data_IF_137077199332
#
_entry.id   IF_137077199332
#
_cell.length_a   1.000
_cell.length_b   1.000
_cell.length_c   1.000
_cell.angle_alpha   90.00
_cell.angle_beta   90.00
_cell.angle_gamma   90.00
#
_symmetry.space_group_name_H-M   'P 1'
#
loop_
_entity.id
_entity.type
_entity.pdbx_description
1 polymer ?
#
# COMPACT_ATOMS: atom_id res chain seq x y z
N UNK A 1 38.12 -4.67 -25.12
CA UNK A 1 37.48 -4.48 -23.50
C UNK A 1 36.37 -4.56 -23.74
N UNK A 2 35.65 -5.58 -22.93
CA UNK A 2 34.06 -5.80 -22.44
C UNK A 2 34.02 -4.78 -21.18
N UNK A 3 33.26 -3.80 -21.00
CA UNK A 3 33.41 -3.17 -20.09
C UNK A 3 32.07 -3.94 -19.26
N UNK A 4 32.72 -4.35 -17.96
CA UNK A 4 31.68 -4.73 -16.90
C UNK A 4 30.86 -3.55 -16.23
N UNK A 5 29.50 -3.70 -16.72
CA UNK A 5 28.52 -2.74 -16.38
C UNK A 5 28.36 -3.38 -14.70
N UNK A 6 29.20 -2.62 -13.69
CA UNK A 6 28.61 -2.82 -12.57
C UNK A 6 27.50 -1.84 -12.01
N UNK A 7 25.97 -3.10 -11.97
CA UNK A 7 24.60 -2.77 -11.51
C UNK A 7 24.96 -2.07 -10.04
N UNK A 8 25.77 -0.92 -9.82
CA UNK A 8 25.78 0.29 -8.74
C UNK A 8 23.65 0.11 -8.32
N UNK A 9 23.88 -0.51 -6.86
CA UNK A 9 21.98 -0.61 -6.78
C UNK A 9 21.99 0.66 -6.45
N UNK A 10 21.46 1.45 -7.24
CA UNK A 10 21.34 3.00 -7.22
C UNK A 10 19.75 3.00 -6.85
N UNK A 11 19.35 3.85 -5.86
CA UNK A 11 18.05 3.96 -4.82
C UNK A 11 17.39 4.81 -5.99
N UNK A 12 16.26 4.57 -6.07
CA UNK A 12 15.70 4.77 -6.99
C UNK A 12 14.77 6.51 -6.39
N UNK A 13 14.74 7.22 -6.95
CA UNK A 13 14.02 8.24 -6.32
C UNK A 13 12.80 8.74 -6.63
N UNK A 14 12.05 8.97 -5.94
CA UNK A 14 10.18 9.10 -5.64
C UNK A 14 9.98 10.45 -5.61
N UNK A 15 8.80 11.11 -6.35
CA UNK A 15 8.24 12.21 -6.07
C UNK A 15 6.91 11.53 -5.18
N UNK A 16 6.54 12.44 -3.94
CA UNK A 16 5.81 12.11 -3.10
C UNK A 16 4.73 13.61 -3.14
N UNK A 17 3.52 13.07 -3.70
CA UNK A 17 2.22 14.17 -3.93
C UNK A 17 1.10 13.57 -3.19
N UNK A 18 0.97 14.39 -1.91
CA UNK A 18 -0.44 13.99 -0.90
C UNK A 18 -1.56 14.95 -1.51
N UNK A 19 -2.62 14.41 -1.63
CA UNK A 19 -4.09 15.22 -1.44
C UNK A 19 -4.68 15.42 0.24
N UNK A 20 -4.29 16.45 0.27
CA UNK A 20 -4.68 16.76 1.75
C UNK A 20 -6.28 16.28 2.12
N UNK A 21 -7.28 16.62 0.80
CA UNK A 21 -8.78 16.79 1.27
C UNK A 21 -9.01 14.95 1.40
N UNK A 22 -7.99 14.24 0.34
CA UNK A 22 -8.24 12.86 0.79
C UNK A 22 -7.57 11.85 1.32
N UNK A 23 -6.02 12.38 2.26
CA UNK A 23 -5.36 11.51 3.01
C UNK A 23 -5.13 11.82 4.59
N UNK A 24 -5.33 11.08 5.42
CA UNK A 24 -5.57 11.36 7.06
C UNK A 24 -3.95 11.28 7.13
N UNK A 25 -4.25 12.36 8.17
CA UNK A 25 -2.62 12.46 8.84
C UNK A 25 -1.81 11.56 9.70
N UNK A 26 -3.10 11.00 10.21
CA UNK A 26 -3.16 9.24 11.03
C UNK A 26 -1.84 8.15 10.60
N UNK A 27 -1.88 8.33 9.35
CA UNK A 27 -1.18 7.26 8.14
C UNK A 27 0.24 7.94 7.72
N UNK A 28 0.78 9.24 7.88
CA UNK A 28 1.90 9.85 7.55
C UNK A 28 3.13 9.10 7.70
N UNK A 29 3.07 8.68 8.94
CA UNK A 29 4.33 7.33 9.57
C UNK A 29 4.68 6.53 8.53
N UNK A 30 3.21 5.70 9.14
CA UNK A 30 3.42 4.22 8.13
C UNK A 30 3.69 4.46 6.61
N UNK A 31 2.89 5.58 5.78
CA UNK A 31 3.34 6.11 4.71
C UNK A 31 4.52 6.15 4.39
N UNK A 32 5.55 6.75 4.97
CA UNK A 32 7.29 7.14 4.41
C UNK A 32 7.88 5.83 5.29
N UNK A 33 7.40 5.19 5.87
CA UNK A 33 7.66 4.07 6.29
C UNK A 33 8.16 2.78 5.09
N UNK A 34 6.25 2.70 4.64
CA UNK A 34 6.01 1.90 3.61
C UNK A 34 7.21 2.09 1.92
N UNK A 35 6.69 3.49 1.84
CA UNK A 35 7.64 4.53 0.48
C UNK A 35 8.79 4.10 0.44
N UNK A 36 9.84 4.31 1.79
CA UNK A 36 11.25 3.78 1.77
C UNK A 36 11.33 2.23 1.67
N UNK A 37 10.67 1.49 1.27
CA UNK A 37 10.63 0.29 0.58
C UNK A 37 10.88 0.29 -1.15
N UNK A 38 10.50 0.94 -1.25
CA UNK A 38 10.36 1.53 -2.98
C UNK A 38 11.40 1.94 -3.95
N UNK A 39 12.09 3.12 -2.43
CA UNK A 39 13.16 4.39 -2.76
C UNK A 39 13.23 5.65 -1.82
N UNK A 40 13.87 6.66 -2.61
CA UNK A 40 14.17 7.50 -1.56
C UNK A 40 13.08 8.66 -2.08
N UNK A 41 12.51 9.37 -1.21
CA UNK A 41 11.15 10.16 -1.06
C UNK A 41 12.28 12.09 -1.37
N UNK A 42 12.83 12.01 -2.53
CA UNK A 42 13.44 13.04 -3.02
C UNK A 42 12.37 14.50 -2.77
N UNK A 43 11.29 14.56 -3.29
CA UNK A 43 10.27 15.30 -3.30
C UNK A 43 8.79 14.81 -2.45
N UNK A 44 8.56 15.60 -1.41
CA UNK A 44 7.34 15.51 -0.74
C UNK A 44 6.66 16.48 -1.05
N UNK A 45 5.46 16.67 -1.70
CA UNK A 45 4.40 17.47 -1.81
C UNK A 45 3.32 17.43 -1.39
N UNK A 46 2.41 18.02 -0.49
CA UNK A 46 0.75 18.34 -0.12
C UNK A 46 0.27 19.40 -0.54
N UNK A 47 -0.96 19.03 -1.07
CA UNK A 47 -1.72 19.91 -1.94
C UNK A 47 -3.25 20.36 -0.77
N UNK A 48 -3.64 21.41 -0.90
CA UNK A 48 -4.86 21.49 -0.17
C UNK A 48 -4.92 23.09 0.51
N UNK A 49 -6.29 22.95 0.84
CA UNK A 49 -6.00 24.97 1.06
C UNK A 49 -5.93 24.77 2.62
N UNK A 50 -4.97 25.42 2.94
CA UNK A 50 -4.31 25.69 4.35
C UNK A 50 -4.96 26.76 5.10
N UNK A 51 -5.68 27.78 4.95
CA UNK A 51 -6.48 28.45 4.84
C UNK A 51 -7.29 28.44 6.19
N UNK A 52 -8.34 27.15 5.78
CA UNK A 52 -9.19 26.72 6.96
C UNK A 52 -8.50 25.64 8.33
N UNK A 53 -9.12 25.45 9.41
CA UNK A 53 -8.90 24.34 10.27
C UNK A 53 -8.79 23.08 9.96
N UNK A 54 -9.30 22.71 8.79
CA UNK A 54 -9.32 21.25 8.41
C UNK A 54 -8.48 20.38 8.40
N UNK A 55 -6.95 21.11 7.67
CA UNK A 55 -5.79 20.59 7.44
C UNK A 55 -5.07 20.73 8.69
N UNK A 56 -5.31 21.29 10.23
CA UNK A 56 -5.00 21.64 10.97
C UNK A 56 -3.53 20.25 11.82
N UNK A 57 -4.00 18.92 11.55
CA UNK A 57 -3.86 18.11 12.04
C UNK A 57 -2.46 17.92 11.19
N UNK A 58 -2.29 18.50 9.76
CA UNK A 58 -1.06 17.98 9.36
C UNK A 58 -0.11 19.11 9.39
N UNK A 59 -0.34 20.25 10.14
CA UNK A 59 0.85 21.46 10.01
C UNK A 59 1.87 21.12 11.00
N UNK A 60 1.92 19.94 12.11
CA UNK A 60 2.91 19.88 12.86
C UNK A 60 3.74 18.60 12.10
N UNK A 61 3.21 18.05 11.37
CA UNK A 61 3.55 16.51 10.57
C UNK A 61 4.46 16.97 9.61
N UNK A 62 3.74 17.85 9.07
CA UNK A 62 4.89 18.27 7.29
C UNK A 62 5.95 19.01 7.64
N UNK A 63 6.36 19.83 9.01
CA UNK A 63 7.62 20.03 9.53
C UNK A 63 8.60 18.82 10.14
N UNK A 64 7.58 18.08 10.78
CA UNK A 64 8.65 16.47 11.35
C UNK A 64 8.80 15.59 10.27
N UNK A 65 7.99 15.76 9.08
CA UNK A 65 8.24 14.73 7.77
C UNK A 65 8.85 15.61 6.66
N UNK A 66 9.20 16.83 6.84
CA UNK A 66 9.85 17.43 5.81
C UNK A 66 8.71 17.59 4.26
N UNK A 67 7.28 17.99 4.83
CA UNK A 67 6.68 17.82 3.61
C UNK A 67 6.24 19.15 3.03
N UNK A 68 6.43 19.97 1.92
CA UNK A 68 5.85 21.21 1.32
C UNK A 68 4.40 20.93 1.10
N UNK A 69 4.00 21.82 2.06
CA UNK A 69 2.71 22.65 1.39
C UNK A 69 2.43 23.24 0.52
N UNK A 70 1.74 22.99 -0.53
CA UNK A 70 1.38 23.50 -1.87
C UNK A 70 -0.22 24.32 -1.78
N UNK A 71 -0.60 25.17 -1.37
CA UNK A 71 -1.41 25.90 -1.53
C UNK A 71 -2.16 26.49 -2.27
N UNK A 72 -3.46 25.54 -2.42
CA UNK A 72 -4.47 26.09 -4.05
C UNK A 72 -5.72 26.70 -3.35
N UNK A 73 -6.08 28.21 -3.07
CA UNK A 73 -6.92 28.61 -2.95
C UNK A 73 -8.64 27.84 -3.93
N UNK A 74 -9.75 27.68 -2.97
CA UNK A 74 -10.81 27.04 -3.37
C UNK A 74 -11.53 28.38 -3.35
N UNK A 75 -11.87 29.10 -4.99
CA UNK A 75 -12.29 30.10 -5.56
C UNK A 75 -13.44 29.93 -5.83
N UNK A 76 -14.74 28.45 -5.66
CA UNK A 76 -15.50 27.71 -5.61
C UNK A 76 -15.79 26.60 -5.45
N UNK A 77 -16.26 26.82 -4.05
CA UNK A 77 -17.11 25.20 -3.63
C UNK A 77 -17.02 24.34 -4.42
N UNK A 78 -16.42 23.22 -4.73
CA UNK A 78 -16.76 21.74 -4.92
C UNK A 78 -16.06 21.98 -6.51
N UNK A 79 -15.20 22.90 -6.59
CA UNK A 79 -14.20 22.48 -7.56
C UNK A 79 -12.91 22.12 -7.55
N UNK A 80 -12.61 20.78 -8.24
CA UNK A 80 -11.17 20.09 -8.00
C UNK A 80 -9.85 21.33 -7.97
N UNK A 81 -10.03 22.40 -7.44
CA UNK A 81 -8.94 23.32 -7.88
C UNK A 81 -7.40 22.53 -7.20
N UNK A 82 -7.29 21.81 -6.02
CA UNK A 82 -6.25 20.91 -5.55
C UNK A 82 -5.63 19.70 -6.29
N UNK A 83 -6.65 18.92 -7.24
CA UNK A 83 -6.32 17.87 -8.30
C UNK A 83 -5.39 18.41 -9.42
N UNK A 84 -6.06 19.99 -9.98
CA UNK A 84 -5.60 20.48 -10.73
C UNK A 84 -4.03 20.98 -10.72
N UNK A 85 -4.16 21.10 -9.32
CA UNK A 85 -2.56 21.55 -9.10
C UNK A 85 -1.65 20.63 -9.15
N UNK A 86 -1.99 19.50 -8.29
CA UNK A 86 -1.39 18.37 -7.90
C UNK A 86 -0.56 17.87 -9.67
N UNK A 87 -2.23 17.71 -10.07
CA UNK A 87 -1.77 17.26 -11.97
C UNK A 87 -0.46 18.02 -12.43
N UNK A 88 -0.71 19.62 -12.88
CA UNK A 88 0.44 20.26 -13.10
C UNK A 88 1.93 19.91 -12.57
N UNK A 89 1.53 20.16 -11.37
CA UNK A 89 3.10 19.75 -10.56
C UNK A 89 3.59 18.19 -10.67
N UNK A 90 2.94 17.51 -11.20
CA UNK A 90 3.21 15.87 -10.94
C UNK A 90 3.85 16.30 -13.03
N UNK A 91 3.03 16.46 -13.61
CA UNK A 91 3.82 17.06 -15.37
C UNK A 91 4.80 17.71 -15.17
N UNK A 92 4.92 18.71 -14.42
CA UNK A 92 6.02 19.42 -14.52
C UNK A 92 7.67 18.42 -13.64
N UNK A 93 7.27 17.74 -12.59
CA UNK A 93 8.07 17.14 -12.07
C UNK A 93 8.82 15.78 -13.34
N UNK A 94 7.43 15.36 -13.61
CA UNK A 94 7.77 14.19 -15.01
C UNK A 94 9.38 14.61 -16.00
N UNK A 95 8.38 15.73 -15.89
CA UNK A 95 9.73 16.53 -17.36
C UNK A 95 11.21 16.75 -17.00
N UNK A 96 11.17 17.19 -15.71
CA UNK A 96 12.66 17.10 -14.83
C UNK A 96 13.58 16.05 -15.24
N UNK A 97 12.63 14.57 -15.81
CA UNK A 97 13.37 13.78 -15.41
C UNK A 97 14.53 13.27 -14.33
N UNK A 98 14.32 13.79 -13.12
CA UNK A 98 14.87 13.26 -11.96
C UNK A 98 14.26 12.02 -11.06
N UNK A 99 13.36 11.83 -11.64
CA UNK A 99 12.33 10.80 -10.56
C UNK A 99 12.86 8.85 -11.75
N UNK A 100 12.46 8.33 -10.61
CA UNK A 100 11.92 6.87 -11.48
C UNK A 100 10.43 6.49 -10.89
N UNK A 101 10.32 7.44 -10.03
CA UNK A 101 8.67 7.08 -9.78
C UNK A 101 8.18 7.80 -8.77
N UNK A 102 6.63 7.95 -9.22
CA UNK A 102 5.73 9.02 -8.32
C UNK A 102 5.01 8.19 -7.17
N UNK A 103 4.67 8.41 -5.94
CA UNK A 103 4.01 8.09 -5.01
C UNK A 103 2.59 9.12 -5.23
N UNK A 104 1.40 8.29 -5.50
CA UNK A 104 0.39 9.67 -5.57
C UNK A 104 -0.69 9.12 -4.31
N UNK A 105 -0.92 9.92 -3.60
CA UNK A 105 -1.31 9.76 -1.90
C UNK A 105 -3.04 10.19 -2.09
N UNK A 106 -4.04 9.66 -2.60
CA UNK A 106 -5.41 10.13 -2.60
C UNK A 106 -6.34 8.56 -2.90
N UNK A 107 -7.79 8.74 -2.74
CA UNK A 107 -8.95 8.21 -2.94
C UNK A 107 -9.62 8.37 -4.35
N UNK A 108 -9.16 9.62 -4.88
CA UNK A 108 -10.19 10.08 -5.57
C UNK A 108 -9.63 9.28 -7.18
N UNK A 109 -10.43 9.09 -8.08
CA UNK A 109 -10.29 8.60 -9.56
C UNK A 109 -10.15 9.62 -10.37
N UNK A 110 -10.07 10.58 -10.23
CA UNK A 110 -9.84 11.95 -11.21
C UNK A 110 -8.19 11.80 -11.12
N UNK A 111 -7.07 11.37 -10.27
CA UNK A 111 -5.95 10.99 -10.99
C UNK A 111 -5.90 9.77 -11.73
N UNK A 112 -6.54 8.88 -11.92
CA UNK A 112 -6.47 7.83 -12.98
C UNK A 112 -5.88 8.41 -13.95
N UNK A 113 -6.15 8.96 -14.52
CA UNK A 113 -5.74 9.56 -16.16
C UNK A 113 -3.99 10.00 -15.77
N UNK A 114 -3.70 10.62 -14.79
CA UNK A 114 -2.65 11.47 -14.01
C UNK A 114 -1.16 10.08 -14.05
N UNK A 115 -2.34 9.02 -13.03
CA UNK A 115 -1.40 7.75 -13.02
C UNK A 115 -0.93 7.04 -14.07
N UNK A 116 -2.33 6.81 -15.27
CA UNK A 116 -1.45 6.05 -16.72
C UNK A 116 -0.66 7.17 -17.10
N UNK A 117 -0.67 8.26 -17.28
CA UNK A 117 -0.02 8.88 -18.11
C UNK A 117 1.82 9.45 -17.52
N UNK A 118 1.69 9.13 -16.16
CA UNK A 118 3.29 8.88 -15.86
C UNK A 118 3.79 7.33 -16.11
N UNK A 119 2.97 6.32 -16.52
CA UNK A 119 3.54 4.65 -16.78
C UNK A 119 3.75 4.95 -17.99
N UNK A 120 2.58 5.55 -19.13
CA UNK A 120 2.81 5.78 -20.69
C UNK A 120 4.19 6.90 -20.50
N UNK A 121 5.28 7.30 -19.72
CA UNK A 121 6.49 7.92 -19.86
C UNK A 121 7.27 6.86 -19.04
N UNK A 122 7.41 5.99 -18.62
CA UNK A 122 8.33 4.68 -18.23
C UNK A 122 8.53 5.31 -16.66
N UNK A 123 7.47 6.03 -15.69
CA UNK A 123 7.52 5.94 -14.31
C UNK A 123 6.85 4.72 -13.49
N UNK A 124 7.25 4.60 -12.71
CA UNK A 124 6.55 3.37 -11.78
C UNK A 124 5.59 4.44 -10.53
N UNK A 125 4.15 4.09 -11.15
CA UNK A 125 3.33 4.45 -9.85
C UNK A 125 2.99 3.47 -8.77
N UNK A 126 3.02 4.24 -7.59
CA UNK A 126 2.92 3.87 -6.47
C UNK A 126 1.37 4.83 -5.86
N UNK A 127 0.13 3.84 -5.99
CA UNK A 127 -0.73 4.40 -5.28
C UNK A 127 -0.90 4.44 -3.54
N UNK A 128 -1.42 5.30 -2.96
CA UNK A 128 -1.99 4.86 -1.89
C UNK A 128 -3.77 5.67 -1.46
N UNK A 129 -4.30 5.00 -1.13
CA UNK A 129 -5.30 5.85 -1.01
C UNK A 129 -6.00 4.36 -0.15
N UNK A 130 -7.99 4.44 0.08
CA UNK A 130 -8.12 3.83 1.24
C UNK A 130 -9.25 2.89 0.60
N UNK A 131 -9.78 2.08 0.57
CA UNK A 131 -10.46 0.59 0.11
C UNK A 131 -11.42 0.91 -0.88
N UNK A 132 -12.25 2.41 -0.30
CA UNK A 132 -13.40 2.99 -1.28
C UNK A 132 -12.64 3.41 -2.50
N UNK A 133 -11.13 3.50 -2.69
CA UNK A 133 -10.71 3.87 -4.27
C UNK A 133 -11.56 3.19 -5.32
N UNK A 134 -11.51 3.60 -6.30
CA UNK A 134 -12.41 3.36 -7.71
C UNK A 134 -11.25 2.47 -8.29
N UNK A 135 -11.66 0.85 -8.22
CA UNK A 135 -11.05 0.10 -9.24
C UNK A 135 -9.88 0.77 -10.47
N UNK A 136 -10.73 1.66 -11.19
CA UNK A 136 -9.84 2.23 -12.36
C UNK A 136 -8.68 3.11 -12.00
N UNK A 137 -8.15 3.69 -11.04
CA UNK A 137 -7.93 4.52 -10.10
C UNK A 137 -6.59 3.32 -10.24
N UNK A 138 -6.60 2.35 -8.98
CA UNK A 138 -6.16 1.23 -8.30
C UNK A 138 -5.35 0.86 -9.67
N UNK A 139 -5.99 0.20 -10.82
CA UNK A 139 -5.31 -0.45 -11.79
C UNK A 139 -4.31 0.60 -12.49
N UNK A 140 -4.33 1.94 -12.50
CA UNK A 140 -3.98 2.71 -13.23
C UNK A 140 -2.32 2.89 -12.94
N UNK A 141 -2.20 2.28 -11.33
CA UNK A 141 -0.87 2.07 -10.33
C UNK A 141 -0.32 0.69 -11.10
N UNK A 142 0.90 0.88 -10.56
CA UNK A 142 2.20 -0.59 -11.10
C UNK A 142 2.22 -0.97 -9.31
N UNK A 143 1.58 -0.50 -8.54
CA UNK A 143 1.31 -0.67 -6.90
C UNK A 143 0.42 0.12 -6.32
N UNK A 144 -0.63 -0.53 -5.91
CA UNK A 144 -1.64 0.25 -5.06
C UNK A 144 -1.50 -0.53 -3.41
N UNK A 145 -1.64 0.42 -2.21
CA UNK A 145 -1.18 0.00 -1.11
C UNK A 145 -2.22 1.17 -0.87
N UNK A 146 -3.48 -0.03 0.33
CA UNK A 146 -4.48 0.62 0.92
C UNK A 146 -3.95 1.22 2.44
N UNK A 147 -4.28 2.43 2.39
CA UNK A 147 -3.75 2.99 4.00
C UNK A 147 -4.33 2.63 4.97
N UNK A 148 -5.71 2.28 4.88
CA UNK A 148 -5.76 0.75 6.45
C UNK A 148 -4.73 -0.09 6.95
N UNK A 149 -3.84 -0.51 5.91
CA UNK A 149 -2.10 -0.96 6.79
C UNK A 149 -1.35 -0.74 7.24
N UNK A 150 -1.57 0.78 6.79
CA UNK A 150 -0.38 1.86 7.27
C UNK A 150 -0.28 2.57 8.84
N UNK A 151 -1.76 2.33 9.21
CA UNK A 151 -2.29 3.00 10.39
C UNK A 151 -1.52 2.44 11.42
N UNK A 152 -0.44 2.77 12.65
CA UNK A 152 -0.43 1.93 13.92
C UNK A 152 -1.87 1.45 15.07
N UNK A 153 -1.59 -0.12 14.98
CA UNK A 153 -2.03 -1.10 15.42
C UNK A 153 -2.15 0.30 16.84
N UNK A 154 -2.75 0.87 17.67
CA UNK A 154 -3.16 1.37 18.78
C UNK A 154 -2.73 0.12 19.62
N UNK A 155 -1.69 -0.12 20.20
CA UNK A 155 -1.33 -1.33 21.66
C UNK A 155 -2.10 -0.41 22.16
N UNK A 156 -3.15 -1.21 23.21
CA UNK A 156 -4.12 -0.87 24.09
C UNK A 156 -3.29 -1.40 25.14
N UNK A 157 -2.22 -0.94 25.94
CA UNK A 157 -2.03 -1.10 26.69
C UNK A 157 -2.62 -1.94 27.61
N UNK A 158 -2.68 -3.10 28.14
CA UNK A 158 -3.73 -3.86 29.50
C UNK A 158 -3.67 -2.20 30.55
N UNK A 159 -4.66 -1.73 31.03
CA UNK A 159 -4.48 -0.98 32.32
C UNK A 159 -3.95 -1.75 33.13
N UNK A 160 -2.87 -1.92 33.73
CA UNK A 160 -2.68 -2.40 35.00
C UNK A 160 -3.36 -1.46 36.55
N UNK A 161 -3.90 -2.23 36.80
CA UNK A 161 -4.80 -2.55 38.31
C UNK A 161 -4.33 -1.82 39.49
N UNK A 162 -4.44 -0.82 39.63
CA UNK A 162 -4.33 -0.08 40.98
C UNK A 162 -5.19 0.29 41.61
N UNK A 163 -5.13 -0.97 42.74
CA UNK A 163 -6.74 -0.64 43.85
C UNK A 163 -6.76 0.17 44.61
N UNK A 164 -7.98 0.60 44.60
CA UNK A 164 -9.13 0.84 46.34
C UNK A 164 -9.53 2.57 46.12
N UNK A 165 -11.12 1.95 45.92
CA UNK A 165 -11.81 2.24 46.52
C UNK A 165 -11.96 3.88 47.93
N UNK A 166 -13.24 4.50 49.20
CA UNK A 166 -14.58 4.33 48.67
C UNK A 166 -15.57 5.27 48.63
N UNK A 167 -17.02 5.42 47.90
CA UNK A 167 -17.68 6.09 48.60
C UNK A 167 -18.13 7.68 48.69
N UNK A 168 -19.32 8.21 48.09
CA UNK A 168 -20.67 7.11 48.69
C UNK A 168 -21.47 8.22 47.18
N UNK A 169 -22.91 8.01 47.07
CA UNK A 169 -23.88 7.95 46.83
C UNK A 169 -24.25 9.50 46.40
N UNK A 170 -25.29 9.23 45.05
CA UNK A 170 -26.62 9.03 44.33
C UNK A 170 -27.10 9.61 43.00
N UNK A 171 -28.17 9.06 42.54
CA UNK A 171 -29.33 8.81 41.41
C UNK A 171 -29.10 9.63 40.04
N UNK A 172 -29.64 8.96 39.47
CA UNK A 172 -30.40 8.55 38.65
C UNK A 172 -30.61 9.62 37.45
N UNK A 173 -30.21 9.37 36.39
CA UNK A 173 -31.06 9.31 35.10
C UNK A 173 -30.39 8.39 33.58
N UNK A 174 -31.07 6.91 33.38
CA UNK A 174 -30.82 6.54 32.48
C UNK A 174 -31.01 7.36 30.86
N UNK A 175 -29.83 6.81 29.91
CA UNK A 175 -29.97 6.83 28.51
C UNK A 175 -29.22 5.89 28.03
N UNK A 176 -29.72 5.23 27.43
CA UNK A 176 -29.31 4.09 26.67
C UNK A 176 -28.13 4.79 25.46
N UNK A 177 -26.82 4.22 25.51
CA UNK A 177 -26.09 4.30 24.67
C UNK A 177 -25.30 2.80 24.62
N UNK A 178 -25.82 2.01 23.63
CA UNK A 178 -25.69 0.62 23.07
C UNK A 178 -24.29 0.85 22.50
N UNK A 179 -23.09 0.64 23.60
CA UNK A 179 -21.58 0.45 23.06
C UNK A 179 -21.60 -0.91 22.13
N UNK A 180 -21.16 -1.15 21.13
CA UNK A 180 -21.49 -1.94 20.18
C UNK A 180 -19.48 -2.29 20.59
N UNK A 181 -18.90 -3.54 20.92
CA UNK A 181 -17.59 -3.78 21.03
C UNK A 181 -16.81 -3.53 19.67
N UNK A 182 -15.37 -2.87 19.79
CA UNK A 182 -15.25 -2.95 18.36
C UNK A 182 -14.78 -4.09 17.93
N UNK A 183 -15.17 -4.21 16.50
CA UNK A 183 -15.34 -5.35 15.88
C UNK A 183 -13.96 -5.61 15.58
N UNK A 184 -13.20 -7.05 15.79
CA UNK A 184 -11.90 -7.28 15.06
C UNK A 184 -12.03 -7.70 13.42
N UNK A 185 -11.09 -6.67 13.41
CA UNK A 185 -10.75 -6.59 12.10
C UNK A 185 -11.51 -7.64 11.34
N UNK A 186 -12.23 -8.25 10.23
CA UNK A 186 -12.03 -9.02 9.51
C UNK A 186 -11.29 -9.05 8.29
N UNK A 187 -10.27 -9.77 8.17
CA UNK A 187 -9.15 -10.02 7.11
C UNK A 187 -9.89 -10.46 6.24
N UNK A 188 -9.52 -9.92 4.72
CA UNK A 188 -10.10 -9.98 3.57
C UNK A 188 -9.72 -11.37 3.38
N UNK A 189 -10.80 -12.19 2.26
CA UNK A 189 -11.01 -13.83 2.11
C UNK A 189 -9.65 -13.79 1.28
N UNK A 190 -8.72 -14.84 1.58
CA UNK A 190 -7.70 -14.84 0.65
C UNK A 190 -8.41 -15.44 -0.60
N UNK A 191 -8.12 -14.62 -1.58
CA UNK A 191 -8.34 -15.33 -3.50
C UNK A 191 -7.25 -16.52 -3.75
N UNK A 192 -7.58 -17.57 -3.68
CA UNK A 192 -7.24 -18.92 -3.25
C UNK A 192 -6.88 -19.67 -5.31
N UNK A 193 -8.36 -19.13 -5.75
CA UNK A 193 -8.05 -19.79 -7.18
C UNK A 193 -7.49 -18.80 -7.78
N UNK A 194 -7.22 -17.26 -7.92
CA UNK A 194 -6.64 -16.75 -8.55
C UNK A 194 -5.24 -16.47 -8.52
N UNK A 195 -4.60 -17.10 -7.04
CA UNK A 195 -3.59 -17.50 -6.97
C UNK A 195 -2.75 -18.78 -7.39
N UNK A 196 -3.87 -19.92 -7.44
CA UNK A 196 -3.49 -20.92 -7.70
C UNK A 196 -3.71 -20.96 -9.43
N UNK A 197 -4.29 -20.27 -10.50
CA UNK A 197 -3.79 -20.07 -11.48
C UNK A 197 -2.89 -19.33 -11.93
N UNK A 198 -2.24 -18.43 -11.09
CA UNK A 198 -1.10 -18.12 -11.49
C UNK A 198 0.08 -18.74 -11.55
N UNK A 199 0.15 -19.81 -10.33
CA UNK A 199 0.96 -20.84 -9.87
C UNK A 199 1.15 -21.56 -11.18
N UNK A 200 -0.32 -22.42 -11.32
CA UNK A 200 -0.27 -23.22 -12.75
C UNK A 200 0.25 -22.91 -14.07
N UNK A 201 0.63 -21.14 -14.04
CA UNK A 201 0.60 -20.63 -15.18
C UNK A 201 2.25 -20.43 -15.15
N UNK A 202 2.88 -20.74 -14.29
CA UNK A 202 4.40 -20.05 -14.20
C UNK A 202 5.35 -21.49 -13.95
N UNK A 203 4.76 -22.14 -13.42
CA UNK A 203 5.34 -23.35 -12.60
C UNK A 203 6.18 -24.29 -13.61
N UNK A 204 7.42 -24.85 -13.42
CA UNK A 204 7.87 -25.53 -14.08
C UNK A 204 7.67 -27.00 -14.35
N UNK A 205 7.91 -27.48 -15.07
CA UNK A 205 7.24 -29.25 -15.50
C UNK A 205 7.47 -30.00 -14.26
N UNK A 206 8.42 -29.95 -13.40
CA UNK A 206 8.27 -30.63 -11.75
C UNK A 206 6.41 -30.01 -11.09
N UNK A 207 5.83 -28.87 -11.47
CA UNK A 207 4.69 -28.35 -10.75
C UNK A 207 5.07 -27.10 -10.13
N UNK A 208 6.39 -26.93 -9.71
CA UNK A 208 7.18 -25.92 -8.59
C UNK A 208 7.22 -24.56 -9.64
N UNK A 209 6.68 -23.21 -8.88
CA UNK A 209 7.38 -21.96 -8.84
C UNK A 209 7.77 -21.48 -7.62
N UNK A 210 9.14 -20.22 -8.60
CA UNK A 210 9.58 -19.83 -7.55
C UNK A 210 8.82 -18.83 -6.93
N UNK A 211 8.53 -18.72 -5.71
CA UNK A 211 7.71 -17.65 -4.82
C UNK A 211 8.23 -16.34 -5.58
N UNK A 212 9.16 -15.68 -5.54
CA UNK A 212 9.21 -14.46 -5.92
C UNK A 212 8.99 -14.24 -6.70
N UNK A 213 8.81 -15.26 -8.13
CA UNK A 213 8.39 -15.30 -9.53
C UNK A 213 6.33 -15.08 -8.87
N UNK A 214 6.38 -15.50 -8.39
CA UNK A 214 4.90 -15.74 -7.91
C UNK A 214 4.11 -14.84 -6.93
N UNK A 215 5.00 -13.68 -6.55
CA UNK A 215 4.90 -12.81 -6.02
C UNK A 215 5.02 -11.25 -7.13
N UNK A 216 5.79 -11.19 -7.60
CA UNK A 216 5.96 -10.58 -8.96
C UNK A 216 4.91 -10.65 -10.12
N UNK A 217 4.08 -11.63 -10.36
CA UNK A 217 3.19 -11.45 -11.34
C UNK A 217 1.77 -11.45 -10.99
N UNK A 218 1.82 -11.70 -9.06
CA UNK A 218 0.44 -11.66 -8.48
C UNK A 218 0.47 -9.57 -8.67
N UNK A 219 1.74 -9.16 -8.31
CA UNK A 219 1.88 -7.52 -8.51
C UNK A 219 1.56 -6.82 -9.76
N UNK A 220 1.95 -7.67 -10.86
CA UNK A 220 1.03 -7.26 -12.39
C UNK A 220 -0.02 -7.60 -12.34
N UNK A 221 -0.72 -8.46 -11.68
CA UNK A 221 -2.13 -8.93 -12.31
C UNK A 221 -3.33 -7.54 -11.58
N UNK A 222 -2.63 -7.78 -10.09
CA UNK A 222 -3.24 -7.13 -8.69
C UNK A 222 -2.47 -6.32 -8.57
N UNK A 223 -2.51 -5.03 -8.40
CA UNK A 223 -1.67 -4.23 -8.10
C UNK A 223 -2.15 -3.75 -6.76
N UNK A 224 -3.17 -4.16 -6.14
CA UNK A 224 -3.54 -3.89 -4.72
C UNK A 224 -3.13 -5.05 -4.08
N UNK A 225 -3.18 -5.76 -4.19
CA UNK A 225 -2.73 -7.18 -3.62
C UNK A 225 -1.51 -6.72 -2.49
N UNK A 226 -1.76 -7.44 -1.25
CA UNK A 226 -0.45 -7.30 -0.11
C UNK A 226 -1.34 -8.23 0.90
N UNK A 227 -0.43 -9.27 1.35
CA UNK A 227 -0.56 -10.02 2.09
C UNK A 227 -1.29 -9.78 3.54
N UNK A 228 -0.54 -8.25 3.28
CA UNK A 228 -1.14 -7.77 5.28
C UNK A 228 -2.93 -8.05 5.20
N UNK A 229 -3.02 -7.47 4.09
CA UNK A 229 -4.74 -7.66 4.05
C UNK A 229 -5.69 -8.99 4.35
N UNK A 230 -4.95 -9.96 4.31
CA UNK A 230 -5.22 -11.37 4.83
C UNK A 230 -4.80 -12.02 5.77
N UNK A 231 -4.23 -10.94 6.87
CA UNK A 231 -3.74 -10.95 8.04
C UNK A 231 -2.16 -11.59 8.23
N UNK A 232 -1.51 -11.38 6.93
CA UNK A 232 0.07 -12.20 7.25
C UNK A 232 1.33 -10.71 6.48
N UNK A 233 1.96 -11.18 7.43
CA UNK A 233 3.15 -10.06 6.95
C UNK A 233 3.87 -10.34 5.94
N UNK A 234 3.93 -11.82 4.83
CA UNK A 234 4.73 -11.31 4.07
C UNK A 234 3.70 -12.79 3.30
N UNK A 235 4.29 -13.17 1.64
CA UNK A 235 3.15 -13.82 0.80
C UNK A 235 3.51 -15.48 1.38
N UNK A 236 5.23 -15.74 2.08
CA UNK A 236 5.15 -17.18 2.19
C UNK A 236 4.11 -18.08 3.36
N UNK A 237 3.90 -16.57 4.40
CA UNK A 237 3.46 -16.89 5.15
C UNK A 237 1.16 -17.33 4.92
N UNK A 238 1.21 -16.40 3.69
CA UNK A 238 -0.15 -16.51 3.38
C UNK A 238 -0.26 -17.73 2.73
N UNK A 239 0.77 -18.25 1.57
CA UNK A 239 0.50 -19.52 1.16
C UNK A 239 0.60 -20.35 2.09
N UNK A 240 1.28 -20.50 3.02
CA UNK A 240 1.66 -21.31 3.97
C UNK A 240 0.33 -21.87 4.70
N UNK A 241 -0.59 -20.49 4.94
CA UNK A 241 -1.87 -20.92 5.83
C UNK A 241 -3.06 -21.31 5.20
N UNK A 242 -2.70 -21.55 3.93
CA UNK A 242 -3.57 -22.33 2.48
C UNK A 242 -3.10 -23.50 2.50
N UNK A 243 -2.49 -24.26 3.32
CA UNK A 243 -2.13 -25.75 3.23
C UNK A 243 -2.75 -26.48 2.31
N UNK A 244 -3.77 -26.61 2.13
CA UNK A 244 -4.82 -27.28 1.69
C UNK A 244 -5.11 -27.02 0.01
N UNK A 245 -4.16 -26.46 -0.28
CA UNK A 245 -4.24 -25.76 -1.78
C UNK A 245 -2.95 -25.51 -2.25
N UNK A 246 -1.84 -25.12 -1.54
CA UNK A 246 -0.40 -24.90 -1.47
C UNK A 246 0.19 -25.74 -0.53
N UNK A 247 1.57 -26.13 -1.77
CA UNK A 247 2.86 -26.61 -0.95
C UNK A 247 3.95 -25.78 -0.86
N UNK A 248 4.69 -25.40 -0.18
CA UNK A 248 5.68 -24.55 0.20
C UNK A 248 6.89 -25.23 0.59
N UNK A 249 7.93 -25.43 -0.14
CA UNK A 249 9.04 -25.79 -0.24
C UNK A 249 10.53 -25.24 -0.23
N UNK A 250 11.81 -25.17 0.43
CA UNK A 250 12.96 -24.67 0.88
C UNK A 250 13.68 -24.86 -0.03
N UNK A 251 14.29 -24.66 -1.29
CA UNK A 251 15.09 -25.34 -2.40
C UNK A 251 16.32 -24.56 -2.39
N UNK A 252 17.68 -24.98 -1.60
CA UNK A 252 18.79 -23.56 -1.30
C UNK A 252 18.40 -22.50 -0.76
N UNK A 253 19.87 -21.65 -0.85
CA UNK A 253 20.34 -20.70 -0.29
C UNK A 253 20.54 -19.46 -1.65
N UNK A 254 20.05 -18.05 -1.50
CA UNK A 254 20.38 -17.52 -2.51
C UNK A 254 21.55 -16.64 -1.90
N UNK A 255 22.51 -16.09 -3.08
CA UNK A 255 23.93 -15.55 -2.65
C UNK A 255 23.95 -14.72 -1.34
N UNK A 256 22.60 -13.86 -1.36
CA UNK A 256 22.31 -13.21 0.08
C UNK A 256 21.97 -13.69 0.88
N UNK A 257 22.43 -14.97 1.58
CA UNK A 257 21.94 -15.88 2.32
C UNK A 257 20.53 -16.25 2.70
N UNK A 258 19.49 -15.95 2.00
CA UNK A 258 18.12 -16.15 2.32
C UNK A 258 17.31 -17.19 1.66
N UNK A 259 16.55 -18.33 2.39
CA UNK A 259 16.28 -19.33 1.65
C UNK A 259 15.46 -19.04 0.56
N UNK A 260 15.49 -19.83 -0.21
CA UNK A 260 14.92 -19.88 -1.66
C UNK A 260 14.11 -20.47 -1.53
N UNK A 261 12.30 -20.03 -1.85
CA UNK A 261 11.24 -20.71 -1.42
C UNK A 261 10.50 -20.71 -3.00
N UNK A 262 10.00 -22.28 -3.21
CA UNK A 262 8.98 -22.46 -4.02
C UNK A 262 7.63 -23.10 -3.81
N UNK A 263 6.72 -22.63 -4.92
CA UNK A 263 5.21 -22.58 -3.77
C UNK A 263 4.64 -23.49 -5.17
N UNK A 264 3.71 -24.72 -5.09
CA UNK A 264 3.26 -25.61 -5.85
C UNK A 264 1.61 -25.57 -5.65
N UNK A 265 0.79 -25.61 -6.49
CA UNK A 265 -0.26 -26.00 -6.25
C UNK A 265 -1.24 -27.57 -6.35
N UNK A 266 -1.31 -27.81 -5.24
CA UNK A 266 -1.82 -29.39 -4.93
C UNK A 266 -2.64 -30.07 -5.71
N UNK A 267 -3.62 -28.92 -6.29
CA UNK A 267 -4.53 -28.83 -7.12
C UNK A 267 -4.90 -28.94 -8.43
N UNK A 268 -3.39 -29.20 -8.63
CA UNK A 268 -3.24 -28.71 -10.29
C UNK A 268 -4.11 -30.07 -10.95
N UNK A 269 -4.60 -30.01 -11.72
CA UNK A 269 -5.52 -31.15 -13.10
C UNK A 269 -4.14 -31.24 -13.62
N UNK A 270 -3.14 -32.14 -13.74
CA UNK A 270 -2.18 -32.47 -14.78
C UNK A 270 -3.23 -32.85 -16.21
N UNK A 271 -3.64 -32.22 -16.96
CA UNK A 271 -4.22 -32.33 -18.04
C UNK A 271 -3.50 -33.06 -18.66
N UNK A 272 -3.45 -34.59 -18.89
CA UNK A 272 -2.43 -35.64 -19.67
C UNK A 272 -3.05 -35.02 -20.88
N UNK A 273 -2.15 -34.24 -21.87
CA UNK A 273 -2.12 -33.90 -23.32
C UNK A 273 -1.14 -35.45 -23.83
N UNK A 274 -2.10 -36.44 -23.67
CA UNK A 274 -1.47 -37.50 -24.44
C UNK A 274 -2.13 -36.87 -26.10
N UNK A 275 -0.91 -36.58 -26.52
CA UNK A 275 -0.73 -36.44 -28.67
C UNK A 275 0.40 -36.19 -28.75
#
# INVERSE_FOLDING_TARGET
MVSKSTHSNQQKHLAVLIDADNAQASIVEGLFEEIAKYGIASVKRMYGDWTGPQLGSWKKLMLEHSIQPIQQFAYTKGKNATDSSLIIDAMDLLYTRRFDGFCLVSSDSDFTRLAARLREEGMTVYGFGEQKTPKPFVSACDKFIYTEILRAEEVVEPASQGEKAPKTTDSVTEMDKQSTPPQSAKHAKVPVEFIAKILDDIAEEDGWALLATLGTNISKLRPAFDSRLYGHTKLSGLIRSQSKWFELETRGMSPTGGAVLYARNKNRTLDNQTR
#
